data_IF_877417454731
#
_entry.id   IF_877417454731
#
_cell.length_a   1.000
_cell.length_b   1.000
_cell.length_c   1.000
_cell.angle_alpha   90.00
_cell.angle_beta   90.00
_cell.angle_gamma   90.00
#
_symmetry.space_group_name_H-M   'P 1'
#
loop_
_entity.id
_entity.type
_entity.pdbx_description
1 polymer ?
#
# COMPACT_ATOMS: atom_id res chain seq x y z
N UNK A 1 -36.47 -55.15 48.89
CA UNK A 1 -35.81 -55.04 48.10
C UNK A 1 -34.83 -55.03 48.27
N UNK A 2 -33.46 -55.86 47.80
CA UNK A 2 -32.25 -55.68 48.38
C UNK A 2 -30.97 -54.88 47.80
N UNK A 3 -30.57 -54.27 48.87
CA UNK A 3 -29.18 -53.04 47.94
C UNK A 3 -28.17 -53.71 48.66
N UNK A 4 -27.05 -54.06 47.22
CA UNK A 4 -25.73 -54.75 47.48
C UNK A 4 -24.86 -54.11 48.21
N UNK A 5 -23.87 -54.39 48.71
CA UNK A 5 -22.81 -54.60 49.76
C UNK A 5 -21.91 -53.48 48.82
N UNK A 6 -21.44 -52.18 49.16
CA UNK A 6 -20.25 -51.16 48.66
C UNK A 6 -19.27 -51.79 49.51
N UNK A 7 -18.22 -51.95 48.77
CA UNK A 7 -16.64 -52.07 48.35
C UNK A 7 -16.17 -50.99 48.60
N UNK A 8 -15.18 -51.03 49.96
CA UNK A 8 -14.74 -49.85 50.26
C UNK A 8 -13.01 -50.09 49.42
N UNK A 9 -12.43 -49.43 48.89
CA UNK A 9 -11.29 -49.56 48.43
C UNK A 9 -10.14 -48.90 49.49
N UNK A 10 -9.53 -49.43 50.50
CA UNK A 10 -8.81 -48.87 51.13
C UNK A 10 -7.20 -48.55 50.24
N UNK A 11 -7.02 -47.28 49.62
CA UNK A 11 -5.69 -46.76 49.24
C UNK A 11 -4.75 -46.62 49.85
N UNK A 12 -3.38 -47.18 49.77
CA UNK A 12 -2.29 -46.70 50.59
C UNK A 12 -2.36 -45.21 50.75
N UNK A 13 -1.44 -45.23 52.06
CA UNK A 13 -1.21 -43.51 52.22
C UNK A 13 -0.15 -43.39 52.04
N UNK A 14 0.13 -42.51 50.63
CA UNK A 14 0.85 -41.63 50.45
C UNK A 14 1.67 -40.84 51.19
N UNK A 15 3.29 -40.62 51.81
CA UNK A 15 3.64 -39.85 52.42
C UNK A 15 4.36 -38.66 51.61
N UNK A 16 3.92 -37.58 51.76
CA UNK A 16 4.38 -36.70 51.15
C UNK A 16 5.49 -36.18 51.75
N UNK A 17 6.75 -35.88 51.13
CA UNK A 17 8.08 -35.19 51.19
C UNK A 17 8.01 -33.95 51.54
N UNK A 18 7.94 -33.43 52.26
CA UNK A 18 8.37 -31.89 53.00
C UNK A 18 9.05 -31.47 51.67
N UNK A 19 9.18 -30.34 51.17
CA UNK A 19 9.90 -29.28 50.24
C UNK A 19 10.52 -28.79 51.50
N UNK A 20 11.69 -29.33 51.41
CA UNK A 20 13.07 -28.36 51.69
C UNK A 20 14.29 -28.72 50.89
N UNK A 21 14.27 -27.47 50.02
CA UNK A 21 15.45 -27.73 49.13
C UNK A 21 15.49 -26.20 48.55
N UNK A 22 16.73 -25.51 48.96
CA UNK A 22 16.88 -24.81 48.49
C UNK A 22 18.54 -24.19 47.37
N UNK A 23 18.41 -25.11 46.48
CA UNK A 23 19.31 -24.19 45.40
C UNK A 23 19.15 -23.47 43.69
N UNK A 24 19.37 -22.79 43.22
CA UNK A 24 19.34 -22.63 41.46
C UNK A 24 18.49 -21.61 40.99
N UNK A 25 18.57 -20.42 41.17
CA UNK A 25 18.07 -19.25 40.80
C UNK A 25 18.08 -19.25 39.77
N UNK A 26 18.03 -20.16 38.47
CA UNK A 26 17.84 -19.44 37.04
C UNK A 26 17.01 -19.61 36.28
N UNK A 27 15.64 -20.35 36.95
CA UNK A 27 14.20 -19.78 36.59
C UNK A 27 14.44 -18.35 35.46
N UNK A 28 14.17 -17.98 34.51
CA UNK A 28 13.60 -16.61 33.95
C UNK A 28 12.49 -16.50 34.53
N UNK A 29 12.05 -15.37 34.94
CA UNK A 29 11.17 -14.70 35.58
C UNK A 29 10.39 -13.83 34.78
N UNK A 30 9.43 -14.30 33.77
CA UNK A 30 9.11 -13.18 32.64
C UNK A 30 8.19 -12.54 34.01
N UNK A 31 8.80 -11.75 34.10
CA UNK A 31 8.10 -10.53 35.07
C UNK A 31 7.57 -9.56 34.49
N UNK A 32 7.22 -9.27 33.29
CA UNK A 32 6.87 -8.38 32.06
C UNK A 32 5.59 -8.41 31.31
N UNK A 33 4.56 -9.56 31.66
CA UNK A 33 3.13 -9.42 30.61
C UNK A 33 2.48 -8.29 31.27
N UNK A 34 2.90 -6.62 30.17
CA UNK A 34 1.87 -6.14 30.05
C UNK A 34 0.91 -6.79 29.32
N UNK A 35 -0.58 -6.66 30.04
CA UNK A 35 -1.78 -7.00 29.23
C UNK A 35 -1.87 -6.21 28.17
N UNK A 36 -1.30 -6.14 27.15
CA UNK A 36 -1.52 -5.94 25.59
C UNK A 36 -3.46 -5.75 25.82
N UNK A 37 -3.74 -4.60 25.63
CA UNK A 37 -5.48 -4.43 25.95
C UNK A 37 -5.82 -4.46 24.30
N UNK A 38 -6.30 -4.80 23.68
CA UNK A 38 -6.25 -5.36 21.95
C UNK A 38 -6.27 -3.64 21.75
N UNK A 39 -5.50 -3.30 20.38
CA UNK A 39 -6.10 -1.47 20.17
C UNK A 39 -7.30 -1.49 20.11
N UNK A 40 -8.35 -0.42 20.55
CA UNK A 40 -9.76 -0.29 20.46
C UNK A 40 -9.98 -0.43 18.60
N UNK A 41 -11.12 -1.08 18.18
CA UNK A 41 -10.86 -0.80 17.08
C UNK A 41 -11.20 0.60 16.13
N UNK A 42 -11.65 1.65 16.48
CA UNK A 42 -11.33 2.38 16.42
C UNK A 42 -10.05 3.02 16.31
N UNK A 43 -9.25 2.67 16.60
CA UNK A 43 -8.22 3.50 16.60
C UNK A 43 -7.07 2.84 15.60
N UNK A 44 -7.58 1.09 15.03
CA UNK A 44 -6.89 0.60 14.34
C UNK A 44 -7.73 1.26 12.84
N UNK A 45 -9.02 1.51 12.86
CA UNK A 45 -9.44 2.23 11.72
C UNK A 45 -9.10 3.22 11.37
N UNK A 46 -9.12 4.21 12.32
CA UNK A 46 -8.11 5.56 12.28
C UNK A 46 -6.92 5.37 12.01
N UNK A 47 -5.69 4.55 12.11
CA UNK A 47 -4.41 4.20 11.71
C UNK A 47 -4.63 3.54 10.07
N UNK A 48 -5.27 2.62 9.79
CA UNK A 48 -5.56 2.70 8.47
C UNK A 48 -5.86 4.03 7.41
N UNK A 49 -7.02 4.70 7.69
CA UNK A 49 -7.74 5.47 7.07
C UNK A 49 -6.13 6.45 6.92
N UNK A 50 -5.57 7.15 7.52
CA UNK A 50 -4.34 7.81 7.79
C UNK A 50 -3.39 7.23 7.19
N UNK A 51 -3.05 6.08 7.19
CA UNK A 51 -2.30 5.44 6.15
C UNK A 51 -2.87 5.37 4.47
N UNK A 52 -3.93 4.86 4.45
CA UNK A 52 -4.80 5.48 2.43
C UNK A 52 -4.67 6.39 2.21
N UNK A 53 -4.57 7.46 3.26
CA UNK A 53 -4.59 9.25 3.15
C UNK A 53 -2.51 9.44 2.67
N UNK A 54 -2.15 8.94 3.32
CA UNK A 54 -0.39 9.30 2.74
C UNK A 54 -0.28 8.51 1.65
N UNK A 55 -0.77 7.32 1.49
CA UNK A 55 -0.26 6.58 0.32
C UNK A 55 -1.15 7.34 -1.05
N UNK A 56 -2.27 7.68 -0.73
CA UNK A 56 -2.78 8.78 -2.13
C UNK A 56 -2.05 9.88 -2.33
N UNK A 57 -1.49 10.48 -0.82
CA UNK A 57 -0.60 12.08 -1.41
C UNK A 57 0.19 11.90 -2.13
N UNK A 58 1.53 10.08 -1.66
CA UNK A 58 2.80 9.91 -2.22
C UNK A 58 2.76 9.61 -3.56
N UNK A 59 1.25 9.06 -3.94
CA UNK A 59 0.86 8.98 -5.56
C UNK A 59 0.46 9.79 -6.45
N UNK A 60 -0.40 11.25 -5.86
CA UNK A 60 -0.58 12.35 -6.33
C UNK A 60 1.19 13.32 -6.72
N UNK A 61 1.69 12.94 -5.57
CA UNK A 61 2.86 14.12 -5.24
C UNK A 61 3.80 12.87 -6.43
N UNK A 62 3.81 12.08 -6.50
CA UNK A 62 4.39 11.05 -7.59
C UNK A 62 4.30 10.68 -9.30
N UNK A 63 3.06 11.83 -9.16
CA UNK A 63 2.52 11.82 -10.61
C UNK A 63 2.09 12.77 -10.95
N UNK A 64 2.11 14.26 -10.25
CA UNK A 64 1.39 15.85 -10.62
C UNK A 64 2.33 16.66 -10.81
N UNK A 65 3.97 15.92 -11.13
CA UNK A 65 4.58 16.85 -11.72
C UNK A 65 4.12 17.89 -12.89
N UNK A 66 4.54 18.93 -12.56
CA UNK A 66 3.85 20.58 -13.49
C UNK A 66 5.16 20.74 -14.55
N UNK A 67 4.43 21.03 -15.91
CA UNK A 67 5.14 20.76 -16.64
C UNK A 67 5.83 21.62 -16.81
N UNK A 68 7.33 21.25 -17.24
CA UNK A 68 8.58 22.43 -17.58
C UNK A 68 8.36 23.06 -19.19
N UNK A 69 7.62 23.55 -19.31
CA UNK A 69 7.41 24.64 -19.99
C UNK A 69 8.25 26.29 -19.83
N UNK A 70 9.51 26.50 -20.78
CA UNK A 70 9.82 27.34 -20.58
C UNK A 70 9.82 29.11 -20.56
N UNK A 71 8.70 29.31 -21.46
CA UNK A 71 7.97 30.64 -21.98
C UNK A 71 7.17 30.84 -20.85
N UNK A 72 6.22 29.93 -20.35
CA UNK A 72 5.22 30.49 -18.75
C UNK A 72 5.06 29.49 -17.90
N UNK A 73 4.87 29.24 -16.51
CA UNK A 73 4.47 28.28 -16.11
C UNK A 73 3.05 27.94 -16.49
N UNK A 74 3.29 26.53 -17.03
CA UNK A 74 2.26 25.63 -17.19
C UNK A 74 1.46 24.42 -16.13
N UNK A 75 0.16 25.34 -15.65
CA UNK A 75 -0.16 24.39 -14.71
C UNK A 75 -0.93 22.75 -14.99
N UNK A 76 -0.68 22.63 -16.08
CA UNK A 76 -0.72 21.48 -16.73
C UNK A 76 0.07 20.02 -15.93
N UNK A 77 -0.13 19.04 -15.88
CA UNK A 77 0.34 17.86 -15.03
C UNK A 77 1.31 17.34 -16.30
N UNK A 78 2.29 16.86 -15.87
CA UNK A 78 3.30 16.33 -16.93
C UNK A 78 3.07 14.97 -17.29
N UNK A 79 3.22 14.62 -18.85
CA UNK A 79 2.75 13.17 -18.82
C UNK A 79 4.04 12.42 -18.62
N UNK A 80 3.58 11.02 -17.93
CA UNK A 80 4.15 10.03 -17.06
C UNK A 80 5.41 9.47 -17.70
N UNK A 81 6.47 9.90 -17.61
CA UNK A 81 8.15 9.49 -18.02
C UNK A 81 8.65 10.68 -19.06
N UNK A 82 7.93 11.73 -19.51
CA UNK A 82 8.49 13.08 -20.03
C UNK A 82 8.42 14.31 -19.09
N UNK A 83 8.73 15.53 -19.48
CA UNK A 83 8.82 16.97 -18.80
C UNK A 83 7.58 18.02 -19.21
N UNK A 84 7.07 17.44 -20.07
CA UNK A 84 6.03 18.07 -20.60
C UNK A 84 4.79 17.92 -20.13
N UNK A 85 3.82 18.42 -20.30
CA UNK A 85 2.04 18.46 -20.51
C UNK A 85 1.58 17.71 -21.67
N UNK A 86 0.15 17.46 -22.15
CA UNK A 86 -0.16 16.77 -23.08
C UNK A 86 -0.15 18.07 -24.65
N UNK A 87 -0.28 18.99 -23.93
CA UNK A 87 -0.11 20.50 -25.06
C UNK A 87 1.19 20.64 -25.29
N UNK A 88 1.72 20.71 -24.26
CA UNK A 88 3.68 21.26 -25.00
C UNK A 88 4.57 19.47 -25.65
N UNK A 89 4.05 18.61 -25.44
CA UNK A 89 4.50 17.52 -25.62
C UNK A 89 5.15 17.40 -27.09
N UNK A 90 4.22 17.96 -27.93
CA UNK A 90 4.61 18.31 -29.31
C UNK A 90 6.11 19.33 -29.74
N UNK A 91 6.06 20.52 -28.41
CA UNK A 91 7.62 20.81 -28.30
C UNK A 91 8.58 20.14 -27.78
N UNK A 92 8.84 19.11 -27.50
CA UNK A 92 9.61 17.98 -27.19
C UNK A 92 10.27 17.12 -28.30
N UNK A 93 11.62 17.17 -28.56
CA UNK A 93 12.17 16.59 -29.11
C UNK A 93 12.52 15.50 -29.27
N UNK A 94 12.55 15.60 -28.35
CA UNK A 94 12.68 13.43 -27.85
C UNK A 94 11.27 12.87 -27.47
N UNK A 95 9.85 13.63 -27.77
CA UNK A 95 8.90 12.86 -27.62
C UNK A 95 8.36 12.65 -29.20
N UNK A 96 7.59 11.45 -29.35
CA UNK A 96 7.40 11.04 -31.09
C UNK A 96 5.85 11.46 -30.92
N UNK A 97 5.55 12.92 -30.64
CA UNK A 97 4.10 13.01 -30.61
C UNK A 97 4.54 14.20 -31.30
N UNK A 98 3.78 14.35 -32.35
CA UNK A 98 3.64 15.67 -33.37
C UNK A 98 2.18 16.18 -33.29
N UNK A 99 1.75 17.71 -33.73
CA UNK A 99 0.33 18.12 -33.71
C UNK A 99 -0.19 17.21 -34.99
N UNK A 100 -1.38 17.26 -34.58
CA UNK A 100 -2.23 16.22 -35.38
C UNK A 100 -2.21 17.30 -37.10
N UNK A 101 -2.63 16.18 -37.83
CA UNK A 101 -2.28 16.64 -39.23
C UNK A 101 -3.77 17.17 -39.86
N UNK A 102 -5.02 16.59 -39.01
CA UNK A 102 -6.34 17.10 -39.62
C UNK A 102 -6.74 18.38 -39.51
N UNK A 103 -7.12 19.32 -40.65
CA UNK A 103 -7.38 20.18 -40.64
C UNK A 103 -9.13 20.14 -40.57
N UNK A 104 -9.66 21.18 -39.99
CA UNK A 104 -10.86 21.29 -39.23
C UNK A 104 -11.68 21.94 -40.86
N UNK A 105 -13.27 21.74 -41.05
CA UNK A 105 -14.18 22.59 -42.42
C UNK A 105 -13.59 24.17 -42.45
N UNK A 106 -13.59 24.74 -41.14
CA UNK A 106 -13.33 26.00 -40.87
C UNK A 106 -11.60 26.66 -41.05
N UNK A 107 -11.00 25.67 -41.31
CA UNK A 107 -9.44 25.60 -41.80
C UNK A 107 -8.75 25.92 -41.13
N UNK A 108 -8.99 25.56 -39.87
CA UNK A 108 -8.31 25.76 -38.69
C UNK A 108 -7.65 24.40 -38.31
N UNK A 109 -6.12 24.18 -37.77
CA UNK A 109 -5.40 22.79 -37.36
C UNK A 109 -5.99 22.33 -36.73
N UNK A 110 -5.75 21.39 -36.30
CA UNK A 110 -6.06 20.07 -34.76
C UNK A 110 -4.69 20.71 -33.62
N UNK A 111 -5.06 20.88 -32.29
CA UNK A 111 -4.55 21.01 -31.72
C UNK A 111 -3.78 20.01 -30.82
N UNK A 112 -4.55 19.02 -31.17
CA UNK A 112 -3.95 17.56 -30.28
C UNK A 112 -2.88 17.30 -30.70
N UNK A 113 -2.24 16.82 -29.47
CA UNK A 113 -1.30 15.98 -30.23
C UNK A 113 -1.07 14.69 -30.92
N UNK A 114 -0.66 14.02 -31.96
CA UNK A 114 -0.82 12.69 -32.25
C UNK A 114 0.48 12.07 -32.25
N UNK A 115 0.54 10.10 -32.55
CA UNK A 115 1.57 9.55 -32.26
C UNK A 115 2.21 10.37 -33.66
N UNK A 116 3.92 10.73 -33.61
CA UNK A 116 4.54 10.81 -35.36
C UNK A 116 4.53 9.12 -35.08
N UNK A 117 3.84 8.71 -36.82
CA UNK A 117 4.35 7.30 -37.46
C UNK A 117 5.54 7.40 -37.93
N UNK A 118 6.50 7.51 -37.17
CA UNK A 118 7.71 6.99 -37.52
C UNK A 118 7.91 5.62 -36.83
N UNK A 119 6.91 4.99 -37.18
CA UNK A 119 7.19 3.20 -36.57
C UNK A 119 5.91 2.33 -37.72
N UNK A 120 7.04 2.02 -38.67
CA UNK A 120 6.22 1.14 -40.23
C UNK A 120 5.39 0.21 -39.04
N UNK A 121 4.03 0.64 -39.25
CA UNK A 121 2.83 -0.25 -39.55
C UNK A 121 2.06 0.36 -40.36
N UNK A 122 2.34 0.87 -41.93
CA UNK A 122 1.02 0.70 -42.11
C UNK A 122 1.16 -1.14 -43.11
N UNK A 123 -0.02 -1.13 -42.48
CA UNK A 123 -0.65 -2.70 -43.15
C UNK A 123 -1.40 -2.18 -44.39
N UNK A 124 -1.29 -2.07 -45.24
CA UNK A 124 -2.11 -2.27 -46.82
C UNK A 124 -3.03 -3.58 -46.85
N UNK A 125 -3.90 -3.31 -46.12
CA UNK A 125 -5.41 -4.61 -46.46
C UNK A 125 -6.42 -3.83 -47.46
#
# INVERSE_FOLDING_TARGET
>A
MSQPPRKVIHLPKVRMLSRGGRMSSSGLRITNVKSIKPPDPETVKKQEEDALRAQLQKEIVSRSRVCAYKSYECPLPVISGRQHCYRHIVRDPTAPYRQCAHTYGNGERCTMPAPSESRDHRDPG
#
